data_IF_989420739071
#
_entry.id   IF_989420739071
#
_cell.length_a   1.000
_cell.length_b   1.000
_cell.length_c   1.000
_cell.angle_alpha   90.00
_cell.angle_beta   90.00
_cell.angle_gamma   90.00
#
_symmetry.space_group_name_H-M   'P 1'
#
loop_
_entity.id
_entity.type
_entity.pdbx_description
1 polymer ?
#
# COMPACT_ATOMS: atom_id res chain seq x y z
N UNK A 1 4.52 -16.65 -21.93
CA UNK A 1 3.92 -17.32 -20.81
C UNK A 1 5.48 -17.73 -19.56
N UNK A 2 5.15 -17.63 -18.82
CA UNK A 2 5.75 -17.88 -17.25
C UNK A 2 5.12 -18.57 -16.81
N UNK A 3 5.96 -19.72 -16.15
CA UNK A 3 5.41 -20.51 -14.88
C UNK A 3 5.79 -19.86 -13.63
N UNK A 4 4.87 -19.94 -12.60
CA UNK A 4 5.91 -20.02 -11.52
C UNK A 4 5.46 -20.88 -10.28
N UNK A 5 6.49 -21.64 -9.84
CA UNK A 5 6.17 -22.20 -8.98
C UNK A 5 6.34 -22.17 -7.70
N UNK A 6 5.11 -22.51 -6.79
CA UNK A 6 4.66 -22.33 -5.83
C UNK A 6 4.96 -23.56 -4.55
N UNK A 7 5.59 -24.05 -4.69
CA UNK A 7 6.24 -25.90 -4.03
C UNK A 7 5.38 -26.28 -4.02
N UNK A 8 4.85 -27.38 -2.86
CA UNK A 8 4.07 -28.49 -2.29
C UNK A 8 2.49 -27.68 -2.12
N UNK A 9 2.09 -28.36 -2.78
CA UNK A 9 0.05 -27.99 -2.45
C UNK A 9 -0.19 -27.73 -1.14
N UNK A 10 0.14 -29.43 -0.39
CA UNK A 10 -0.15 -29.36 1.23
C UNK A 10 0.71 -28.34 1.99
N UNK A 11 1.97 -27.69 1.67
CA UNK A 11 2.36 -26.61 2.40
C UNK A 11 1.56 -25.10 1.95
N UNK A 12 1.20 -25.10 1.52
CA UNK A 12 0.20 -23.55 1.02
C UNK A 12 -1.13 -23.43 1.93
N UNK A 13 -1.14 -22.04 2.40
CA UNK A 13 -2.09 -21.53 3.33
C UNK A 13 -2.10 -20.23 2.75
N UNK A 14 -3.48 -19.70 3.28
CA UNK A 14 -4.04 -18.35 2.78
C UNK A 14 -3.02 -17.12 3.66
N UNK A 15 -2.11 -17.55 4.17
CA UNK A 15 -0.91 -16.27 4.44
C UNK A 15 -0.09 -16.28 3.57
N UNK A 16 0.04 -17.52 2.48
CA UNK A 16 0.74 -17.07 0.88
C UNK A 16 0.21 -16.38 0.00
N UNK A 17 -1.15 -16.17 0.08
CA UNK A 17 -1.95 -15.36 -1.39
C UNK A 17 -1.05 -14.20 -1.32
N UNK A 18 -1.10 -13.28 -0.49
CA UNK A 18 -0.74 -11.93 -0.66
C UNK A 18 0.87 -12.37 -1.14
N UNK A 19 1.58 -13.17 -1.10
CA UNK A 19 3.36 -13.60 -1.66
C UNK A 19 2.99 -13.61 -3.34
N UNK A 20 1.91 -14.14 -4.11
CA UNK A 20 1.79 -14.42 -5.15
C UNK A 20 1.84 -13.46 -6.02
N UNK A 21 0.62 -12.36 -5.63
CA UNK A 21 0.59 -10.74 -6.34
C UNK A 21 1.97 -10.00 -6.71
N UNK A 22 2.74 -10.31 -5.13
CA UNK A 22 4.17 -9.51 -5.35
C UNK A 22 5.11 -9.79 -5.72
N UNK A 23 5.00 -11.46 -6.09
CA UNK A 23 6.25 -11.96 -6.73
C UNK A 23 6.01 -11.91 -8.22
N UNK A 24 4.31 -11.75 -8.63
CA UNK A 24 3.89 -11.10 -9.86
C UNK A 24 4.36 -9.82 -10.74
N UNK A 25 4.02 -9.12 -9.44
CA UNK A 25 5.07 -7.09 -9.72
C UNK A 25 6.11 -7.08 -9.72
N UNK A 26 6.91 -8.15 -8.70
CA UNK A 26 8.19 -8.08 -8.91
C UNK A 26 8.62 -8.56 -9.74
N UNK A 27 8.31 -9.64 -10.18
CA UNK A 27 9.18 -9.92 -12.06
C UNK A 27 8.63 -9.04 -13.12
N UNK A 28 7.09 -8.40 -13.03
CA UNK A 28 7.18 -8.01 -14.25
C UNK A 28 7.71 -6.72 -14.06
N UNK A 29 8.18 -6.22 -12.94
CA UNK A 29 9.06 -4.82 -13.06
C UNK A 29 10.58 -4.67 -13.44
N UNK A 30 11.31 -6.29 -12.96
CA UNK A 30 12.70 -6.52 -12.97
C UNK A 30 12.65 -6.80 -14.61
N UNK A 31 11.73 -7.48 -15.30
CA UNK A 31 11.55 -7.65 -16.93
C UNK A 31 10.96 -6.05 -17.73
N UNK A 32 10.27 -5.12 -16.83
CA UNK A 32 10.16 -3.94 -17.50
C UNK A 32 8.85 -4.27 -18.50
N UNK A 33 7.71 -5.40 -17.97
CA UNK A 33 6.58 -5.60 -18.65
C UNK A 33 5.42 -4.98 -17.63
N UNK A 34 5.05 -3.70 -18.59
CA UNK A 34 4.27 -3.07 -17.92
C UNK A 34 2.43 -3.60 -18.03
N UNK A 35 2.01 -4.42 -18.03
CA UNK A 35 0.74 -5.32 -18.18
C UNK A 35 1.04 -6.68 -18.53
N UNK A 36 0.39 -7.16 -17.88
CA UNK A 36 0.20 -9.08 -17.96
C UNK A 36 -1.23 -9.55 -17.55
N UNK A 37 -1.04 -11.02 -17.60
CA UNK A 37 -2.77 -11.29 -17.32
C UNK A 37 -2.04 -12.61 -16.70
N UNK A 38 -2.93 -13.20 -15.38
CA UNK A 38 -2.76 -14.18 -14.92
C UNK A 38 -4.30 -14.61 -14.14
N UNK A 39 -4.50 -15.92 -14.22
CA UNK A 39 -5.36 -16.93 -13.92
C UNK A 39 -5.85 -16.08 -12.20
N UNK A 40 -6.94 -16.15 -12.13
CA UNK A 40 -7.38 -15.39 -10.79
C UNK A 40 -8.22 -17.31 -10.22
N UNK A 41 -7.24 -18.05 -9.35
CA UNK A 41 -7.95 -19.35 -9.18
C UNK A 41 -8.41 -19.35 -7.87
N UNK A 42 -8.92 -20.32 -7.18
CA UNK A 42 -9.32 -20.41 -5.84
C UNK A 42 -8.56 -20.21 -4.85
N UNK A 43 -9.07 -19.04 -4.15
CA UNK A 43 -8.17 -18.60 -2.77
C UNK A 43 -8.46 -18.79 -2.08
N UNK A 44 -7.32 -20.59 -1.49
CA UNK A 44 -7.46 -21.39 -0.73
C UNK A 44 -7.82 -21.13 0.98
N UNK A 45 -9.46 -20.96 0.88
CA UNK A 45 -9.98 -20.70 2.23
C UNK A 45 -10.45 -19.66 2.28
N UNK A 46 -10.29 -18.44 1.25
CA UNK A 46 -10.67 -17.20 1.81
C UNK A 46 -11.90 -17.52 0.14
N UNK A 47 -13.07 -16.45 0.44
CA UNK A 47 -14.26 -16.11 -0.61
C UNK A 47 -13.28 -15.35 -1.77
N UNK A 48 -14.00 -15.34 -2.94
CA UNK A 48 -13.50 -14.62 -3.87
C UNK A 48 -13.45 -13.25 -3.73
N UNK A 49 -14.29 -12.69 -3.29
CA UNK A 49 -13.82 -11.10 -3.07
C UNK A 49 -12.81 -10.79 -1.82
N UNK A 50 -12.45 -11.88 -0.94
CA UNK A 50 -11.85 -11.44 -0.36
C UNK A 50 -10.05 -11.89 -0.57
N UNK A 51 -9.99 -12.99 -1.23
CA UNK A 51 -8.78 -13.35 -2.48
C UNK A 51 -8.37 -12.10 -3.22
N UNK A 52 -9.51 -11.70 -3.70
CA UNK A 52 -9.41 -10.36 -4.86
C UNK A 52 -9.13 -8.85 -4.26
N UNK A 53 -9.40 -9.62 -2.44
CA UNK A 53 -8.90 -7.66 -2.00
C UNK A 53 -7.86 -8.02 -1.52
N UNK A 54 -6.69 -9.42 -1.02
CA UNK A 54 -5.88 -9.76 -0.79
C UNK A 54 -4.77 -9.76 -2.32
N UNK A 55 -5.04 -10.36 -3.05
CA UNK A 55 -4.07 -9.94 -4.48
C UNK A 55 -4.39 -8.35 -4.77
N UNK A 56 -4.83 -7.77 -4.95
CA UNK A 56 -5.15 -5.97 -5.32
C UNK A 56 -4.61 -5.39 -4.25
N UNK A 57 -4.66 -5.33 -3.24
CA UNK A 57 -3.59 -4.95 -2.03
C UNK A 57 -2.53 -4.98 -2.38
N UNK A 58 -1.75 -6.50 -2.29
CA UNK A 58 -0.78 -6.72 -2.57
C UNK A 58 0.06 -6.35 -3.65
N UNK A 59 -0.34 -6.31 -4.79
CA UNK A 59 -0.17 -6.21 -6.44
C UNK A 59 0.27 -4.67 -5.90
N UNK A 60 -0.83 -3.44 -5.38
CA UNK A 60 -0.38 -1.90 -5.61
C UNK A 60 0.79 -1.62 -4.43
N UNK A 61 0.82 -2.42 -3.51
CA UNK A 61 1.41 -2.07 -2.57
C UNK A 61 3.44 -3.08 -2.62
N UNK A 62 3.28 -3.81 -3.74
CA UNK A 62 3.90 -4.46 -4.17
C UNK A 62 4.83 -3.43 -5.63
N UNK A 63 4.16 -2.42 -6.14
CA UNK A 63 4.52 -1.36 -7.24
C UNK A 63 5.12 -0.20 -7.06
N UNK A 64 4.69 -0.14 -5.31
CA UNK A 64 5.16 0.94 -4.79
C UNK A 64 6.91 0.72 -4.32
N UNK A 65 7.38 2.25 -5.05
CA UNK A 65 8.55 2.23 -4.42
C UNK A 65 8.92 3.95 -4.16
N UNK A 66 9.54 3.99 -3.20
CA UNK A 66 10.08 5.24 -2.57
C UNK A 66 11.39 5.95 -3.54
N UNK A 67 10.75 6.80 -4.55
CA UNK A 67 11.91 7.30 -5.36
C UNK A 67 12.31 9.03 -5.01
N UNK A 68 11.40 9.58 -4.03
CA UNK A 68 11.45 10.91 -3.96
C UNK A 68 13.13 11.40 -4.78
N UNK A 69 14.11 10.96 -3.90
CA UNK A 69 15.73 11.46 -3.26
C UNK A 69 15.58 11.18 -4.19
N UNK A 70 15.45 10.40 -5.00
CA UNK A 70 16.70 9.14 -6.02
C UNK A 70 16.43 9.83 -7.01
N UNK A 71 17.79 10.28 -8.42
CA UNK A 71 17.94 10.60 -9.40
C UNK A 71 16.94 9.67 -10.17
N UNK A 72 16.34 10.13 -11.14
CA UNK A 72 15.60 9.44 -12.26
C UNK A 72 16.57 8.70 -13.14
N UNK A 73 16.47 7.28 -13.52
CA UNK A 73 16.51 6.37 -14.10
C UNK A 73 16.87 6.80 -15.83
N UNK A 74 17.30 6.97 -16.92
CA UNK A 74 17.27 7.38 -18.30
C UNK A 74 15.83 6.98 -18.68
N UNK A 75 15.76 5.12 -18.60
CA UNK A 75 14.48 4.61 -18.74
C UNK A 75 13.70 4.80 -18.17
N UNK A 76 13.43 5.56 -17.01
CA UNK A 76 12.19 5.83 -16.22
C UNK A 76 12.27 4.87 -14.65
N UNK A 77 11.45 4.54 -13.86
CA UNK A 77 11.39 3.71 -12.96
C UNK A 77 10.19 2.62 -13.62
N UNK A 78 10.58 1.04 -13.21
CA UNK A 78 9.99 -0.06 -13.92
C UNK A 78 8.57 -0.04 -12.80
N UNK A 79 7.49 0.53 -13.41
CA UNK A 79 5.99 0.39 -13.30
C UNK A 79 5.16 -0.81 -13.65
N UNK A 80 3.94 -1.25 -13.28
CA UNK A 80 3.03 -2.24 -13.73
C UNK A 80 1.98 -1.15 -14.09
N UNK A 81 1.34 -1.08 -14.82
CA UNK A 81 0.30 -0.39 -15.40
C UNK A 81 -1.66 -1.21 -15.15
N UNK A 82 -1.11 -2.03 -15.62
CA UNK A 82 -2.61 -3.18 -15.79
C UNK A 82 -2.33 -4.88 -15.30
N UNK A 83 -2.69 -5.42 -14.60
CA UNK A 83 -2.96 -6.66 -14.58
C UNK A 83 -4.26 -7.03 -14.92
N UNK A 84 -4.30 -8.13 -15.81
CA UNK A 84 -5.66 -8.94 -16.14
C UNK A 84 -6.28 -10.17 -15.18
N UNK A 85 -7.15 -10.11 -14.49
CA UNK A 85 -7.35 -11.32 -13.64
C UNK A 85 -8.20 -12.17 -14.57
N UNK A 86 -7.57 -13.80 -15.00
CA UNK A 86 -8.80 -14.04 -15.84
C UNK A 86 -9.73 -14.87 -14.73
N UNK A 87 -10.99 -14.80 -14.94
CA UNK A 87 -11.82 -15.47 -13.84
C UNK A 87 -13.09 -16.25 -14.75
N UNK A 88 -13.89 -17.04 -14.10
CA UNK A 88 -15.14 -17.00 -14.10
C UNK A 88 -16.52 -16.38 -14.60
N UNK A 89 -16.86 -15.99 -15.49
CA UNK A 89 -18.04 -14.84 -15.66
C UNK A 89 -18.81 -14.69 -14.49
N UNK A 90 -18.95 -15.61 -13.95
CA UNK A 90 -19.97 -15.88 -12.57
C UNK A 90 -19.48 -15.12 -11.26
N UNK A 91 -18.53 -15.18 -11.05
CA UNK A 91 -17.00 -14.74 -9.99
C UNK A 91 -16.85 -13.07 -10.38
N UNK A 92 -17.09 -12.72 -11.32
CA UNK A 92 -17.16 -11.40 -11.77
C UNK A 92 -17.42 -10.16 -10.42
N UNK A 93 -18.74 -10.08 -10.29
CA UNK A 93 -19.40 -9.25 -8.91
C UNK A 93 -18.33 -9.37 -7.69
N UNK A 94 -17.69 -10.51 -7.25
CA UNK A 94 -17.48 -10.29 -6.01
C UNK A 94 -15.90 -9.96 -6.17
N UNK A 95 -15.51 -10.16 -7.42
CA UNK A 95 -13.93 -10.30 -7.77
C UNK A 95 -13.46 -8.77 -7.83
N UNK A 96 -14.60 -8.27 -8.50
CA UNK A 96 -14.45 -6.25 -8.53
C UNK A 96 -15.04 -5.58 -7.71
N UNK A 97 -15.60 -6.34 -6.16
CA UNK A 97 -15.90 -5.67 -5.20
C UNK A 97 -14.63 -5.93 -4.36
N UNK A 98 -13.53 -6.91 -4.38
CA UNK A 98 -12.60 -7.11 -3.82
C UNK A 98 -11.46 -6.31 -4.67
N UNK A 99 -11.07 -6.52 -5.63
CA UNK A 99 -10.33 -5.58 -6.31
C UNK A 99 -10.65 -4.24 -5.84
N UNK A 100 -11.96 -3.50 -5.46
CA UNK A 100 -11.97 -2.15 -5.18
C UNK A 100 -11.57 -1.68 -4.06
N UNK A 101 -11.93 -2.81 -3.15
CA UNK A 101 -12.08 -2.78 -1.83
C UNK A 101 -9.98 -2.99 -1.42
N UNK A 102 -9.23 -3.38 -2.29
CA UNK A 102 -7.92 -3.88 -1.68
C UNK A 102 -7.29 -3.12 -2.30
N UNK A 103 -7.15 -2.05 -3.73
CA UNK A 103 -6.86 -1.28 -4.00
C UNK A 103 -7.06 0.09 -3.18
N UNK A 104 -8.16 0.45 -2.94
CA UNK A 104 -8.02 2.01 -1.57
C UNK A 104 -7.22 1.04 -0.60
N UNK A 105 -7.07 -0.19 -0.01
CA UNK A 105 -6.46 -0.60 1.41
C UNK A 105 -4.79 -0.29 1.01
N UNK A 106 -4.14 -0.65 -0.74
CA UNK A 106 -2.70 -0.51 -1.04
C UNK A 106 -2.69 0.89 -0.88
N UNK A 107 -3.10 1.77 -1.56
CA UNK A 107 -3.36 2.86 -1.67
C UNK A 107 -2.88 3.56 -0.49
N UNK A 108 -3.74 3.51 0.58
CA UNK A 108 -3.38 4.36 1.74
C UNK A 108 -2.19 3.69 2.41
N UNK A 109 -1.91 2.25 2.36
CA UNK A 109 -0.80 1.38 2.99
C UNK A 109 0.43 2.77 1.94
N UNK A 110 0.38 2.87 1.02
CA UNK A 110 1.31 3.33 0.24
C UNK A 110 1.28 4.50 0.68
N UNK A 111 0.51 5.37 0.90
CA UNK A 111 0.37 6.84 1.51
C UNK A 111 1.05 6.98 3.01
N UNK A 112 0.97 6.27 3.64
CA UNK A 112 1.52 5.70 4.89
C UNK A 112 2.94 5.60 4.91
N UNK A 113 3.02 4.45 3.68
CA UNK A 113 4.77 4.27 3.59
C UNK A 113 5.60 5.79 3.30
N UNK A 114 4.79 6.73 2.61
CA UNK A 114 5.18 7.42 1.70
C UNK A 114 5.82 8.24 3.06
N UNK A 115 5.09 8.88 3.68
CA UNK A 115 5.27 9.45 4.91
C UNK A 115 6.32 9.17 5.93
N UNK A 116 6.13 7.20 6.50
CA UNK A 116 7.03 6.83 6.95
C UNK A 116 8.57 6.99 6.45
N UNK A 117 8.52 7.33 5.00
CA UNK A 117 10.12 7.03 4.40
C UNK A 117 11.00 8.29 4.50
N UNK A 118 9.70 9.54 4.21
CA UNK A 118 10.26 10.84 4.00
C UNK A 118 11.06 10.76 5.50
N UNK A 119 12.38 11.61 5.29
CA UNK A 119 13.33 11.81 6.13
C UNK A 119 12.66 12.87 7.24
N UNK A 120 13.04 12.86 8.03
CA UNK A 120 12.94 13.69 9.44
C UNK A 120 12.99 15.20 9.40
N UNK A 121 13.88 15.41 8.19
CA UNK A 121 14.54 16.72 8.26
C UNK A 121 13.30 17.20 7.42
N UNK A 122 12.64 15.93 6.53
CA UNK A 122 11.31 16.83 5.23
C UNK A 122 10.21 17.02 5.97
N UNK A 123 10.10 15.53 6.88
CA UNK A 123 8.77 14.93 7.86
C UNK A 123 9.09 15.39 8.80
N UNK A 124 8.66 17.03 9.32
CA UNK A 124 8.37 17.49 10.66
C UNK A 124 6.94 17.50 10.58
N UNK A 125 6.84 17.80 12.16
CA UNK A 125 5.40 17.51 13.13
C UNK A 125 4.17 18.55 11.88
N UNK A 126 4.88 19.53 11.69
CA UNK A 126 3.51 20.68 10.93
C UNK A 126 3.55 19.96 9.77
N UNK A 127 4.34 19.08 8.90
CA UNK A 127 4.05 18.15 7.53
C UNK A 127 2.96 17.35 7.71
N UNK A 128 3.34 16.81 8.72
CA UNK A 128 2.51 15.42 9.76
C UNK A 128 0.97 16.16 9.94
N UNK A 129 0.99 17.14 10.21
CA UNK A 129 -0.36 17.63 10.37
C UNK A 129 -1.05 18.16 9.58
N UNK A 130 -0.28 18.60 8.72
CA UNK A 130 -0.84 18.87 6.90
C UNK A 130 -1.05 18.04 6.41
N UNK A 131 -0.62 17.13 6.43
CA UNK A 131 -1.43 15.46 5.41
C UNK A 131 -1.95 15.36 6.36
N UNK A 132 -2.20 15.31 7.42
CA UNK A 132 -3.39 14.47 8.33
C UNK A 132 -4.73 15.41 7.61
N UNK A 133 -4.41 16.69 7.66
CA UNK A 133 -5.72 17.88 7.18
C UNK A 133 -6.22 17.89 6.10
N UNK A 134 -4.92 17.26 4.53
CA UNK A 134 -5.32 17.07 3.35
C UNK A 134 -6.48 15.98 3.43
N UNK A 135 -5.52 14.61 3.84
CA UNK A 135 -6.68 13.17 3.87
C UNK A 135 -7.75 13.72 4.48
N UNK A 136 -7.84 13.83 5.30
CA UNK A 136 -9.33 14.31 6.21
C UNK A 136 -10.24 15.08 5.64
N UNK A 137 -9.74 15.70 4.74
CA UNK A 137 -10.46 17.24 3.94
C UNK A 137 -10.95 15.79 2.78
N UNK A 138 -9.93 15.25 2.05
CA UNK A 138 -10.56 14.08 0.88
C UNK A 138 -11.95 13.41 1.05
N UNK A 139 -11.64 12.99 2.60
CA UNK A 139 -12.67 12.05 3.01
C UNK A 139 -14.07 12.61 3.91
N UNK A 140 -13.80 13.11 4.28
CA UNK A 140 -14.67 14.55 4.88
C UNK A 140 -15.13 13.86 6.44
N UNK A 141 -13.78 13.48 6.52
CA UNK A 141 -12.96 13.27 8.17
C UNK A 141 -13.01 15.03 9.02
N UNK A 142 -13.20 15.30 10.33
CA UNK A 142 -12.80 16.04 10.64
C UNK A 142 -11.20 16.01 11.40
N UNK A 143 -10.53 17.07 10.99
CA UNK A 143 -9.72 16.86 11.55
C UNK A 143 -9.08 17.92 13.36
N UNK A 144 -8.60 17.51 14.11
CA UNK A 144 -8.50 18.49 14.83
C UNK A 144 -6.79 18.62 15.18
N UNK A 145 -5.88 19.27 14.98
CA UNK A 145 -4.60 19.56 15.32
C UNK A 145 -4.05 20.22 16.98
N UNK A 146 -3.46 19.44 17.66
CA UNK A 146 -3.17 19.62 18.93
C UNK A 146 -1.50 20.75 19.09
N UNK A 147 -2.43 21.84 19.46
CA UNK A 147 -0.45 22.61 19.22
C UNK A 147 -0.15 22.32 21.18
N UNK A 148 1.07 22.63 20.78
CA UNK A 148 2.18 22.46 22.18
C UNK A 148 1.02 23.07 23.75
N UNK A 149 0.11 24.38 23.41
CA UNK A 149 -0.34 24.91 24.51
C UNK A 149 -1.69 23.43 24.68
N UNK A 150 -1.86 22.82 24.05
CA UNK A 150 -3.14 22.26 24.21
C UNK A 150 -2.92 20.68 24.50
N UNK A 151 -1.68 20.57 24.27
CA UNK A 151 -0.74 19.23 24.97
C UNK A 151 -0.32 19.16 26.29
N UNK A 152 0.03 20.55 26.63
CA UNK A 152 0.62 21.07 28.04
C UNK A 152 -0.84 20.93 28.86
N UNK A 153 -1.99 21.28 28.52
CA UNK A 153 -3.40 21.61 29.03
C UNK A 153 -3.72 20.14 29.39
N UNK A 154 -3.80 18.81 28.50
CA UNK A 154 -3.99 17.47 28.34
C UNK A 154 -2.82 16.80 29.23
N UNK A 155 -1.94 17.38 29.60
CA UNK A 155 -1.20 16.71 30.85
C UNK A 155 -0.19 15.19 29.53
N UNK A 156 -0.21 15.97 27.94
CA UNK A 156 0.20 14.94 27.25
C UNK A 156 2.28 14.34 27.82
N UNK A 157 2.38 14.21 29.13
CA UNK A 157 3.95 14.31 28.84
C UNK A 157 5.05 13.52 28.30
N UNK A 158 4.23 12.14 27.27
CA UNK A 158 5.40 11.48 26.33
C UNK A 158 5.17 12.17 25.08
N UNK A 159 4.26 12.99 24.78
CA UNK A 159 4.29 13.55 23.70
C UNK A 159 5.85 14.85 23.87
N UNK A 160 5.51 15.52 25.00
CA UNK A 160 6.24 16.82 25.30
C UNK A 160 7.61 16.15 25.62
N UNK A 161 7.58 15.13 26.21
CA UNK A 161 9.09 14.45 26.86
C UNK A 161 9.77 13.88 25.18
N UNK A 162 9.13 13.25 23.94
CA UNK A 162 9.75 13.06 23.13
C UNK A 162 10.10 14.35 22.10
N UNK A 163 9.16 15.12 22.17
CA UNK A 163 9.41 16.79 21.33
C UNK A 163 10.93 17.67 22.42
N UNK A 164 11.31 17.12 23.41
CA UNK A 164 12.53 18.11 24.62
C UNK A 164 13.40 18.70 23.27
N UNK A 165 14.07 18.09 22.39
CA UNK A 165 15.34 17.70 22.61
C UNK A 165 15.29 18.49 20.78
N UNK A 166 13.22 18.44 20.33
CA UNK A 166 13.78 19.31 18.58
C UNK A 166 13.23 20.64 18.79
N UNK A 167 14.01 21.21 17.95
CA UNK A 167 13.90 22.26 17.36
C UNK A 167 12.50 23.01 16.57
N UNK A 168 11.84 22.03 15.66
CA UNK A 168 10.62 21.74 15.14
C UNK A 168 9.78 21.86 16.33
N UNK A 169 8.25 22.21 16.36
CA UNK A 169 7.65 22.29 17.61
C UNK A 169 6.23 21.85 16.94
#
# INVERSE_FOLDING_TARGET
IRLFGWGEKHKWNYRKNPLVARHYVQYAKSERIAEFATPFGSSLGMSKKEGAAAFSTNAVMADFEFNKYREKPKEGWPEVKTIYLAADKKDFPEIQKGIREGMVIGEEVNGCRELANTPGGDMTPTRLAEAAIVSGKSKGIKIKILEEKDIKRLSMGGVLGVAKGSDEK
#
